data_IF_783167518892
#
_entry.id   IF_783167518892
#
_cell.length_a   1.000
_cell.length_b   1.000
_cell.length_c   1.000
_cell.angle_alpha   90.00
_cell.angle_beta   90.00
_cell.angle_gamma   90.00
#
_symmetry.space_group_name_H-M   'P 1'
#
loop_
_entity.id
_entity.type
_entity.pdbx_description
1 polymer ?
#
# COMPACT_ATOMS: atom_id res chain seq x y z
N UNK A 1 2.84 -4.73 15.45
CA UNK A 1 2.18 -5.46 14.00
C UNK A 1 2.49 -4.92 12.69
N UNK A 2 2.50 -5.98 12.08
CA UNK A 2 2.76 -4.90 10.66
C UNK A 2 1.29 -4.35 9.93
N UNK A 3 1.20 -3.71 8.76
CA UNK A 3 0.70 -3.21 8.18
C UNK A 3 0.69 -3.36 6.52
N UNK A 4 -0.12 -4.08 5.92
CA UNK A 4 0.16 -4.34 4.40
C UNK A 4 -1.15 -3.53 3.73
N UNK A 5 -0.51 -2.64 2.52
CA UNK A 5 -1.57 -2.31 1.56
C UNK A 5 -2.17 -3.10 0.41
N UNK A 6 -3.23 -3.08 0.25
CA UNK A 6 -3.60 -4.19 -0.85
C UNK A 6 -4.36 -3.22 -2.02
N UNK A 7 -3.36 -2.51 -2.93
CA UNK A 7 -3.93 -1.40 -3.68
C UNK A 7 -2.56 -1.75 -5.06
N UNK A 8 -2.84 -1.47 -6.22
CA UNK A 8 -1.69 -1.05 -7.20
C UNK A 8 -1.55 1.03 -7.71
N UNK A 9 -2.61 1.70 -6.64
CA UNK A 9 -2.51 3.11 -6.76
C UNK A 9 -1.74 3.64 -5.82
N UNK A 10 -0.59 4.69 -6.81
CA UNK A 10 0.95 4.70 -6.27
C UNK A 10 0.44 6.18 -5.56
N UNK A 11 -0.38 6.68 -5.47
CA UNK A 11 -0.88 8.12 -4.18
C UNK A 11 -1.40 7.20 -3.33
N UNK A 12 -2.43 6.26 -2.79
CA UNK A 12 -2.51 5.37 -2.12
C UNK A 12 -1.32 5.03 -0.91
N UNK A 13 -0.38 4.26 -1.76
CA UNK A 13 0.96 3.48 -1.61
C UNK A 13 1.82 4.95 -0.87
N UNK A 14 1.81 5.86 -1.48
CA UNK A 14 2.45 7.01 -1.11
C UNK A 14 2.27 7.94 0.47
N UNK A 15 0.45 7.80 0.19
CA UNK A 15 -0.16 8.52 1.30
C UNK A 15 0.45 7.79 2.91
N UNK A 16 -0.28 6.14 2.35
CA UNK A 16 0.45 5.19 3.81
C UNK A 16 1.46 5.08 4.10
N UNK A 17 2.54 5.18 3.35
CA UNK A 17 3.79 5.84 3.27
C UNK A 17 4.00 6.87 4.64
N UNK A 18 4.27 7.89 3.94
CA UNK A 18 3.92 9.35 4.78
C UNK A 18 3.26 9.57 5.85
N UNK A 19 1.95 8.56 6.26
CA UNK A 19 1.87 7.98 7.42
C UNK A 19 2.80 7.40 8.18
N UNK A 20 3.90 6.88 8.11
CA UNK A 20 4.78 6.18 8.59
C UNK A 20 4.27 5.05 9.24
N UNK A 21 2.99 4.56 8.46
CA UNK A 21 2.02 3.33 9.36
C UNK A 21 2.42 1.52 8.12
N UNK A 22 3.19 1.83 7.18
CA UNK A 22 3.55 0.95 6.12
C UNK A 22 4.22 0.51 5.87
N UNK A 23 4.00 -1.09 5.92
CA UNK A 23 5.40 -2.33 6.39
C UNK A 23 5.40 -3.06 4.93
N UNK A 24 4.72 -2.78 3.79
CA UNK A 24 4.47 -3.47 2.38
C UNK A 24 3.07 -3.34 2.01
N UNK A 25 3.17 -3.51 0.77
CA UNK A 25 2.10 -3.37 -0.31
C UNK A 25 2.19 -5.01 -0.85
N UNK A 26 0.89 -5.52 -0.95
CA UNK A 26 0.41 -6.72 -2.00
C UNK A 26 -0.25 -6.10 -2.84
N UNK A 27 -0.37 -7.12 -4.13
CA UNK A 27 -1.05 -6.71 -5.28
C UNK A 27 -1.35 -7.48 -5.90
N UNK A 28 -2.53 -7.74 -7.09
CA UNK A 28 -2.82 -8.38 -7.73
C UNK A 28 -3.06 -7.80 -9.43
N UNK A 29 -3.36 -8.77 -10.60
CA UNK A 29 -3.62 -8.46 -11.39
C UNK A 29 -5.06 -7.43 -11.94
N UNK A 30 -6.05 -7.64 -10.76
CA UNK A 30 -7.31 -7.08 -11.16
C UNK A 30 -7.17 -5.52 -10.26
N UNK A 31 -6.24 -5.20 -9.51
CA UNK A 31 -5.91 -4.13 -8.75
C UNK A 31 -4.63 -3.21 -9.93
N UNK A 32 -4.43 -3.69 -11.17
CA UNK A 32 -3.64 -2.75 -12.14
C UNK A 32 -4.36 -1.89 -12.66
#
# INVERSE_FOLDING_TARGET
MKFFLDTANLDQIKEANDLGILDGVTTNPSLM
#
